data_IF_620795782276
#
_entry.id   IF_620795782276
#
_cell.length_a   1.000
_cell.length_b   1.000
_cell.length_c   1.000
_cell.angle_alpha   90.00
_cell.angle_beta   90.00
_cell.angle_gamma   90.00
#
_symmetry.space_group_name_H-M   'P 1'
#
loop_
_entity.id
_entity.type
_entity.pdbx_description
1 polymer ?
#
# COMPACT_ATOMS: atom_id res chain seq x y z
N UNK A 1 -9.70 7.15 15.14
CA UNK A 1 -10.17 7.99 15.47
C UNK A 1 -9.69 8.35 16.71
N UNK A 2 -8.28 9.46 16.76
CA UNK A 2 -8.05 10.62 18.09
C UNK A 2 -8.88 11.41 17.78
N UNK A 3 -9.26 12.28 19.35
CA UNK A 3 -10.15 13.31 19.38
C UNK A 3 -10.32 14.32 18.53
N UNK A 4 -9.09 14.94 17.45
CA UNK A 4 -8.43 15.29 16.61
C UNK A 4 -8.75 15.60 15.30
N UNK A 5 -8.82 13.61 14.60
CA UNK A 5 -8.88 13.24 13.64
C UNK A 5 -9.16 12.18 13.41
N UNK A 6 -9.55 12.02 12.21
CA UNK A 6 -9.62 10.40 11.85
C UNK A 6 -8.87 9.78 10.79
N UNK A 7 -8.26 8.83 10.91
CA UNK A 7 -7.26 8.02 10.51
C UNK A 7 -7.42 6.34 9.99
N UNK A 8 -7.39 5.95 9.38
CA UNK A 8 -7.45 4.52 9.06
C UNK A 8 -6.60 4.14 10.15
N UNK A 9 -6.85 2.37 10.85
CA UNK A 9 -6.28 1.67 11.63
C UNK A 9 -4.92 1.19 10.96
N UNK A 10 -4.76 0.91 9.55
CA UNK A 10 -3.91 0.28 8.48
C UNK A 10 -2.34 1.51 8.38
N UNK A 11 -2.63 3.09 8.27
CA UNK A 11 -2.02 3.60 8.30
C UNK A 11 -1.56 4.37 9.53
N UNK A 12 -2.26 4.08 10.50
CA UNK A 12 -1.49 4.50 11.87
C UNK A 12 -0.60 3.45 12.65
N UNK A 13 -0.95 1.84 12.30
CA UNK A 13 0.04 1.04 12.63
C UNK A 13 1.13 1.05 11.50
N UNK A 14 1.17 1.51 10.51
CA UNK A 14 2.37 2.04 9.67
C UNK A 14 3.09 2.90 10.03
N UNK A 15 2.62 4.36 10.38
CA UNK A 15 2.83 4.61 11.41
C UNK A 15 4.42 4.60 11.96
N UNK A 16 3.38 3.88 13.04
CA UNK A 16 4.08 3.01 14.12
C UNK A 16 5.39 2.64 13.85
N UNK A 17 5.07 1.85 12.87
CA UNK A 17 6.21 0.77 12.48
C UNK A 17 7.16 1.49 11.36
N UNK A 18 6.92 2.47 11.36
CA UNK A 18 7.79 3.75 10.42
C UNK A 18 9.01 5.07 11.37
N UNK A 19 8.20 4.18 12.80
CA UNK A 19 8.68 5.25 14.16
C UNK A 19 8.54 6.81 14.05
N UNK A 20 7.26 6.80 12.75
CA UNK A 20 6.55 8.77 12.62
C UNK A 20 5.69 8.81 13.79
N UNK A 21 5.45 9.96 13.49
CA UNK A 21 4.09 10.32 14.37
C UNK A 21 2.57 10.33 13.82
N UNK A 22 1.90 9.93 14.08
CA UNK A 22 0.31 9.54 13.86
C UNK A 22 -0.05 10.82 13.26
N UNK A 23 -0.38 11.03 11.83
CA UNK A 23 -1.05 12.94 11.79
C UNK A 23 -1.91 12.40 10.32
N UNK A 24 -2.59 13.34 10.45
CA UNK A 24 -3.58 12.68 9.05
C UNK A 24 -2.65 13.01 7.81
N UNK A 25 -1.71 13.74 7.44
CA UNK A 25 -0.95 13.79 5.94
C UNK A 25 -0.87 12.01 5.50
N UNK A 26 -0.44 11.08 6.52
CA UNK A 26 0.25 9.85 5.62
C UNK A 26 -1.24 9.42 5.36
N UNK A 27 -2.63 10.06 5.83
CA UNK A 27 -3.61 9.21 4.90
C UNK A 27 -4.44 10.27 4.75
N UNK A 28 -4.39 11.22 4.07
CA UNK A 28 -5.07 12.39 3.61
C UNK A 28 -6.53 12.42 2.58
N UNK A 29 -6.88 10.88 2.30
CA UNK A 29 -7.96 10.56 1.99
C UNK A 29 -8.39 9.59 2.59
N UNK A 30 -9.36 9.67 3.46
CA UNK A 30 -9.94 8.07 4.08
C UNK A 30 -11.33 7.68 3.48
N UNK A 31 -11.79 6.74 3.13
CA UNK A 31 -13.12 6.19 2.69
C UNK A 31 -13.18 5.40 3.65
N UNK A 32 -14.26 5.42 4.28
CA UNK A 32 -15.43 4.90 5.12
C UNK A 32 -16.45 4.35 4.25
N UNK A 33 -16.98 2.84 4.03
CA UNK A 33 -17.43 2.66 3.44
C UNK A 33 -19.11 2.37 4.57
N UNK A 34 -20.08 3.21 3.35
CA UNK A 34 -21.89 3.19 4.25
C UNK A 34 -22.30 1.93 3.50
N UNK A 35 -21.94 1.09 2.34
CA UNK A 35 -23.05 0.47 1.82
C UNK A 35 -23.79 1.24 0.76
N UNK A 36 -24.24 0.48 -0.09
CA UNK A 36 -24.99 0.81 -0.84
C UNK A 36 -24.08 1.94 -2.23
N UNK A 37 -22.76 1.36 -2.56
CA UNK A 37 -21.77 2.35 -3.22
C UNK A 37 -21.71 3.78 -2.87
N UNK A 38 -21.78 4.03 -1.77
CA UNK A 38 -21.63 5.28 -0.61
C UNK A 38 -20.19 5.02 0.25
N UNK A 39 -19.61 6.64 0.69
CA UNK A 39 -18.38 6.38 1.46
C UNK A 39 -18.70 7.70 2.07
N UNK A 40 -18.63 7.73 3.66
CA UNK A 40 -17.79 8.41 4.23
C UNK A 40 -16.12 9.18 3.87
N UNK A 41 -16.48 10.40 3.10
CA UNK A 41 -15.05 10.62 2.89
C UNK A 41 -14.13 11.69 4.17
N UNK A 42 -13.38 10.88 4.41
CA UNK A 42 -12.42 12.20 5.25
C UNK A 42 -11.50 12.71 4.35
N UNK A 43 -11.49 14.34 4.90
CA UNK A 43 -9.74 15.16 4.07
C UNK A 43 -9.13 15.96 5.23
N UNK A 44 -8.09 15.28 5.30
CA UNK A 44 -6.80 15.66 6.46
C UNK A 44 -7.59 15.46 7.90
N UNK A 45 -8.33 14.12 7.78
CA UNK A 45 -9.00 13.41 9.08
C UNK A 45 -10.01 14.27 9.21
N UNK A 46 -10.57 15.29 8.93
CA UNK A 46 -11.73 15.77 9.23
C UNK A 46 -12.97 14.87 8.21
N UNK A 47 -13.90 14.92 8.82
CA UNK A 47 -15.21 15.06 8.01
C UNK A 47 -15.66 15.75 6.54
N UNK A 48 -15.51 14.71 5.18
CA UNK A 48 -15.95 16.21 4.65
C UNK A 48 -17.26 15.99 4.25
N UNK A 49 -17.67 14.85 3.69
CA UNK A 49 -19.28 14.78 2.98
C UNK A 49 -18.86 13.40 2.70
N UNK A 50 -20.67 12.42 2.92
CA UNK A 50 -20.77 11.41 2.72
C UNK A 50 -20.78 11.27 0.77
N UNK A 51 -20.50 10.49 0.18
CA UNK A 51 -20.13 10.29 -1.48
C UNK A 51 -20.84 9.17 -2.08
N UNK A 52 -21.62 9.35 -2.81
CA UNK A 52 -21.61 8.08 -3.97
C UNK A 52 -20.57 8.00 -4.62
N UNK A 53 -20.10 6.85 -4.95
CA UNK A 53 -18.56 6.82 -5.84
C UNK A 53 -18.91 6.98 -7.12
N UNK A 54 -20.13 7.26 -7.67
CA UNK A 54 -19.74 8.34 -8.87
C UNK A 54 -19.48 9.51 -8.63
N UNK A 55 -19.87 10.05 -7.73
CA UNK A 55 -19.73 11.25 -7.67
C UNK A 55 -18.22 11.73 -6.96
N UNK A 56 -17.68 10.80 -6.13
CA UNK A 56 -16.15 10.20 -5.69
C UNK A 56 -15.29 10.68 -7.07
N UNK A 57 -15.47 10.03 -8.12
CA UNK A 57 -15.09 9.50 -9.04
C UNK A 57 -14.67 10.78 -10.27
N UNK A 58 -15.93 11.32 -10.33
CA UNK A 58 -16.37 12.11 -11.65
C UNK A 58 -16.24 13.32 -10.94
N UNK A 59 -16.20 14.19 -9.93
CA UNK A 59 -16.05 15.40 -9.03
C UNK A 59 -15.02 15.82 -7.92
N UNK A 60 -14.75 14.52 -7.47
CA UNK A 60 -13.81 14.46 -6.06
C UNK A 60 -12.23 14.10 -6.31
N UNK A 61 -11.88 13.25 -7.20
CA UNK A 61 -10.92 12.35 -7.35
C UNK A 61 -9.59 12.73 -7.35
N UNK A 62 -9.87 13.61 -9.14
CA UNK A 62 -8.80 13.77 -9.56
C UNK A 62 -8.82 15.72 -9.18
N UNK A 63 -9.75 16.40 -8.68
CA UNK A 63 -10.20 17.66 -8.31
C UNK A 63 -9.16 17.60 -6.65
N UNK A 64 -9.81 17.83 -5.68
CA UNK A 64 -9.87 18.10 -4.20
C UNK A 64 -9.22 16.75 -3.49
N UNK A 65 -9.38 15.28 -4.57
CA UNK A 65 -8.76 14.05 -3.79
C UNK A 65 -6.79 14.42 -4.09
N UNK A 66 -6.93 14.53 -5.63
CA UNK A 66 -5.50 14.19 -5.42
C UNK A 66 -4.99 15.64 -5.49
N UNK A 67 -5.56 17.05 -5.48
CA UNK A 67 -4.62 18.04 -4.85
C UNK A 67 -4.48 17.75 -2.88
N UNK A 68 -5.23 17.06 -2.20
CA UNK A 68 -5.40 16.55 -0.65
C UNK A 68 -4.03 16.05 -0.82
N UNK A 69 -3.64 14.52 -1.81
CA UNK A 69 -3.08 13.72 -1.50
C UNK A 69 -1.69 14.52 -2.32
N UNK A 70 -1.35 15.46 -3.23
CA UNK A 70 -0.39 16.05 -3.90
C UNK A 70 0.59 16.56 -2.81
N UNK A 71 -0.76 17.63 -2.06
CA UNK A 71 0.02 18.53 -0.75
C UNK A 71 0.86 17.68 0.41
N UNK A 72 0.06 16.56 0.64
CA UNK A 72 0.17 15.61 2.09
C UNK A 72 1.88 15.09 1.18
N UNK A 73 1.99 14.98 0.32
CA UNK A 73 3.44 13.85 -0.13
C UNK A 73 4.21 14.82 -0.23
N UNK A 74 3.90 16.03 -1.17
CA UNK A 74 4.95 17.16 -0.74
C UNK A 74 5.41 17.32 0.82
N UNK A 75 4.62 17.89 1.41
CA UNK A 75 5.47 17.92 2.89
C UNK A 75 5.74 16.93 3.26
N UNK A 76 5.09 15.52 2.96
CA UNK A 76 5.67 14.35 4.35
C UNK A 76 7.68 14.27 3.22
N UNK A 77 7.57 14.68 1.98
CA UNK A 77 8.93 15.17 1.20
C UNK A 77 10.01 15.55 1.97
N UNK A 78 9.57 17.05 2.56
CA UNK A 78 10.25 18.17 2.77
C UNK A 78 10.56 17.78 4.31
N UNK A 79 10.31 16.67 5.44
CA UNK A 79 9.82 16.72 6.00
C UNK A 79 10.45 15.56 7.22
N UNK A 80 10.75 14.39 6.01
CA UNK A 80 11.69 12.94 6.17
C UNK A 80 12.46 12.44 4.50
N UNK A 81 13.34 12.30 5.78
CA UNK A 81 14.34 11.34 4.38
C UNK A 81 14.26 10.68 3.49
N UNK A 82 12.80 9.53 3.86
CA UNK A 82 12.01 8.82 3.15
C UNK A 82 10.57 8.10 3.15
N UNK A 83 10.56 8.53 2.28
CA UNK A 83 8.76 8.28 2.42
C UNK A 83 8.21 7.16 1.64
N UNK A 84 7.51 6.08 1.89
CA UNK A 84 7.12 5.14 1.27
C UNK A 84 5.58 5.17 1.34
N UNK A 85 5.18 5.27 -0.24
CA UNK A 85 3.62 5.20 -0.90
C UNK A 85 2.95 3.70 -0.96
N UNK A 86 2.28 3.56 0.20
CA UNK A 86 1.49 2.29 -0.04
C UNK A 86 0.31 2.69 -1.29
N UNK A 87 0.03 1.62 -1.96
CA UNK A 87 -1.27 2.00 -3.57
C UNK A 87 -2.69 1.49 -2.48
N UNK A 88 -3.41 1.68 -3.27
CA UNK A 88 -4.79 1.16 -2.91
C UNK A 88 -5.57 -0.02 -4.13
N UNK A 89 -5.64 -1.40 -3.48
CA UNK A 89 -5.86 -2.18 -4.19
C UNK A 89 -4.84 -3.03 -5.70
N UNK A 90 -5.41 -2.66 -6.99
CA UNK A 90 -4.53 -2.69 -7.80
C UNK A 90 -4.39 -1.47 -8.85
N UNK A 91 -2.92 -1.79 -8.90
CA UNK A 91 -2.97 -0.28 -10.09
C UNK A 91 -2.95 -0.32 -11.39
N UNK A 92 -3.80 -1.65 -11.93
CA UNK A 92 -4.41 -1.89 -13.63
C UNK A 92 -5.97 -2.12 -13.17
N UNK A 93 -6.65 -1.39 -12.54
CA UNK A 93 -8.27 -1.04 -12.36
C UNK A 93 -8.59 -0.54 -13.82
N UNK A 94 -8.61 -1.10 -14.61
CA UNK A 94 -8.48 -0.74 -16.34
C UNK A 94 -9.83 0.51 -16.50
N UNK A 95 -11.23 -0.16 -15.84
CA UNK A 95 -12.37 0.57 -16.13
C UNK A 95 -12.28 1.91 -14.95
N UNK A 96 -11.48 1.82 -13.95
CA UNK A 96 -10.96 3.11 -12.82
C UNK A 96 -9.76 3.91 -13.09
N UNK A 97 -8.71 3.52 -14.21
CA UNK A 97 -7.40 4.13 -14.31
C UNK A 97 -7.43 5.28 -14.17
N UNK A 98 -8.40 6.23 -15.28
CA UNK A 98 -8.07 7.48 -15.26
C UNK A 98 -9.04 8.41 -13.90
N UNK A 99 -8.88 7.91 -13.10
CA UNK A 99 -9.63 8.36 -11.64
C UNK A 99 -8.85 7.82 -10.72
N UNK A 100 -7.90 7.01 -10.67
CA UNK A 100 -6.72 5.82 -9.61
C UNK A 100 -5.68 7.29 -9.61
N UNK A 101 -5.79 7.83 -8.28
CA UNK A 101 -5.01 9.07 -7.26
C UNK A 101 -4.49 7.87 -6.38
N UNK A 102 -4.49 6.80 -5.99
CA UNK A 102 -3.50 6.05 -5.08
C UNK A 102 -2.47 5.08 -5.55
N UNK A 103 -2.11 5.01 -6.80
CA UNK A 103 -1.57 4.20 -7.03
C UNK A 103 -0.03 5.08 -8.34
N UNK A 104 -0.30 4.39 -9.37
CA UNK A 104 0.73 5.01 -10.25
C UNK A 104 0.54 6.77 -10.44
N UNK A 105 -0.68 7.23 -10.18
CA UNK A 105 -0.41 8.76 -11.00
C UNK A 105 0.09 9.31 -9.62
N UNK A 106 0.24 8.70 -8.26
CA UNK A 106 0.92 9.35 -7.29
C UNK A 106 2.13 8.98 -7.05
N UNK A 107 2.48 7.95 -7.15
CA UNK A 107 3.85 7.18 -7.61
C UNK A 107 4.88 8.38 -8.63
N UNK A 108 4.15 8.54 -10.00
CA UNK A 108 4.55 9.74 -11.17
C UNK A 108 4.83 11.14 -10.50
N UNK A 109 3.95 11.29 -9.65
CA UNK A 109 4.22 12.53 -8.82
C UNK A 109 5.05 12.78 -7.61
N UNK A 110 5.75 11.34 -6.98
CA UNK A 110 6.22 11.69 -6.43
C UNK A 110 7.94 10.92 -6.95
N UNK A 111 8.15 10.74 -8.61
CA UNK A 111 9.14 10.06 -9.16
C UNK A 111 9.39 8.82 -8.33
N UNK A 112 8.67 8.28 -7.92
CA UNK A 112 8.85 7.21 -6.83
C UNK A 112 9.20 5.93 -7.64
N UNK A 113 10.47 4.89 -7.65
CA UNK A 113 10.05 3.83 -7.81
C UNK A 113 8.72 2.84 -7.25
N UNK A 114 8.46 1.60 -7.84
CA UNK A 114 7.55 0.88 -7.70
C UNK A 114 7.73 -0.41 -7.96
N UNK A 115 7.37 -0.94 -6.50
CA UNK A 115 7.39 -2.50 -6.36
C UNK A 115 5.83 -2.93 -6.73
N UNK A 116 5.76 -4.00 -6.87
CA UNK A 116 4.61 -4.69 -7.03
C UNK A 116 4.69 -6.18 -6.33
N UNK A 117 4.11 -5.81 -4.94
CA UNK A 117 3.33 -7.24 -4.65
C UNK A 117 2.58 -7.57 -4.62
N UNK A 118 2.75 -9.14 -4.93
CA UNK A 118 1.48 -10.39 -5.36
C UNK A 118 1.44 -11.67 -4.02
N UNK A 119 0.37 -12.06 -3.93
CA UNK A 119 -0.16 -12.96 -2.74
C UNK A 119 0.00 -14.22 -3.60
N UNK A 120 0.75 -15.12 -3.18
CA UNK A 120 0.96 -16.38 -3.99
C UNK A 120 -0.07 -17.46 -3.28
N UNK A 121 -0.77 -17.53 -1.93
CA UNK A 121 -1.30 -18.51 -1.19
C UNK A 121 -2.89 -18.26 -1.93
N UNK A 122 -3.14 -17.14 -2.65
CA UNK A 122 -4.37 -16.92 -3.29
C UNK A 122 -4.36 -18.02 -4.20
N UNK A 123 -3.32 -18.06 -5.02
CA UNK A 123 -2.65 -18.71 -6.59
C UNK A 123 -3.02 -17.50 -7.79
N UNK A 124 -2.58 -17.72 -8.65
CA UNK A 124 -2.56 -17.27 -10.03
C UNK A 124 -1.65 -16.15 -9.71
N UNK A 125 -0.20 -15.89 -9.24
CA UNK A 125 0.39 -14.68 -8.97
C UNK A 125 1.32 -14.58 -9.61
N UNK A 126 1.85 -15.43 -10.70
CA UNK A 126 2.47 -14.85 -12.34
C UNK A 126 1.64 -14.67 -13.00
N UNK A 127 0.63 -14.89 -13.35
CA UNK A 127 -0.35 -14.20 -14.35
C UNK A 127 -1.07 -12.78 -13.58
N UNK A 128 -1.21 -12.77 -12.62
CA UNK A 128 -1.36 -11.45 -11.90
C UNK A 128 -0.71 -10.05 -12.27
N UNK A 129 1.26 -10.57 -11.88
CA UNK A 129 2.26 -9.87 -12.01
C UNK A 129 2.21 -9.59 -13.97
N UNK A 130 1.88 -10.46 -14.81
CA UNK A 130 2.45 -10.15 -16.11
C UNK A 130 0.86 -9.52 -16.91
N UNK A 131 -0.10 -9.93 -15.77
CA UNK A 131 -1.26 -9.17 -16.53
C UNK A 131 -1.54 -7.62 -16.14
N UNK A 132 -1.14 -7.23 -14.89
CA UNK A 132 -0.78 -5.82 -14.11
C UNK A 132 0.34 -5.32 -15.08
N UNK A 133 1.31 -6.20 -16.02
CA UNK A 133 2.41 -5.42 -16.20
C UNK A 133 2.05 -4.82 -17.49
N UNK A 134 1.05 -5.89 -17.91
CA UNK A 134 0.53 -6.29 -19.43
C UNK A 134 -0.46 -4.33 -20.10
N UNK A 135 -1.52 -4.53 -18.78
CA UNK A 135 -2.26 -3.45 -18.42
C UNK A 135 -2.19 -2.19 -18.61
N UNK A 136 -1.19 -1.86 -17.73
CA UNK A 136 -0.54 -0.50 -17.34
C UNK A 136 -0.18 0.18 -18.46
N UNK A 137 0.10 1.72 -18.52
CA UNK A 137 0.28 2.42 -19.54
C UNK A 137 1.66 2.53 -19.36
N UNK A 138 2.06 2.37 -20.80
CA UNK A 138 3.62 2.42 -21.03
C UNK A 138 4.35 3.23 -19.88
N UNK A 139 3.54 4.67 -19.72
CA UNK A 139 4.57 5.69 -19.00
C UNK A 139 4.14 5.44 -17.52
N UNK A 140 3.64 4.19 -16.62
CA UNK A 140 4.25 4.09 -15.33
C UNK A 140 4.77 2.86 -15.48
N UNK A 141 4.43 1.65 -16.54
CA UNK A 141 5.28 0.60 -16.27
C UNK A 141 6.80 0.67 -16.19
N UNK A 142 7.43 2.16 -16.46
CA UNK A 142 8.97 2.37 -16.64
C UNK A 142 9.18 2.60 -15.17
N UNK A 143 8.30 3.00 -14.39
CA UNK A 143 8.36 2.56 -12.76
C UNK A 143 8.38 1.84 -12.11
N UNK A 144 7.71 0.78 -12.53
CA UNK A 144 7.92 -0.78 -12.00
C UNK A 144 9.19 -1.43 -11.98
N UNK A 145 10.33 -1.40 -10.86
CA UNK A 145 11.36 -1.73 -10.86
C UNK A 145 11.38 -3.03 -10.02
N UNK A 146 10.54 -3.71 -9.76
CA UNK A 146 10.36 -5.38 -9.21
C UNK A 146 9.27 -5.59 -8.84
N UNK A 147 9.35 -6.62 -8.35
CA UNK A 147 8.17 -7.95 -7.57
C UNK A 147 8.50 -8.13 -6.30
N UNK A 148 7.80 -8.04 -5.13
CA UNK A 148 7.85 -8.94 -4.20
C UNK A 148 7.03 -10.33 -4.05
N UNK A 149 6.99 -11.13 -3.90
CA UNK A 149 6.51 -12.74 -3.95
C UNK A 149 6.03 -12.99 -2.39
N UNK A 150 4.77 -12.19 -1.74
CA UNK A 150 4.24 -12.58 -0.57
C UNK A 150 3.75 -13.60 -0.13
N UNK A 151 3.84 -13.83 1.23
CA UNK A 151 2.71 -15.26 1.75
C UNK A 151 3.21 -17.10 1.08
N UNK A 152 4.37 -16.78 0.77
CA UNK A 152 5.04 -18.39 0.07
C UNK A 152 5.05 -19.20 1.16
N UNK A 153 4.65 -21.10 0.51
CA UNK A 153 4.01 -21.71 1.12
C UNK A 153 5.24 -23.07 0.29
N UNK A 154 6.24 -23.69 1.17
CA UNK A 154 6.70 -24.55 0.74
C UNK A 154 8.48 -24.30 0.43
N UNK A 155 8.73 -24.91 -0.54
CA UNK A 155 10.26 -25.18 -0.98
C UNK A 155 10.59 -24.18 -2.37
N UNK A 156 11.51 -23.02 -1.48
CA UNK A 156 12.21 -22.06 -2.71
C UNK A 156 12.26 -22.61 -4.16
N UNK A 157 13.16 -23.83 -3.69
CA UNK A 157 14.06 -24.48 -5.21
C UNK A 157 12.71 -24.57 -5.79
N UNK A 158 11.50 -25.00 -5.66
CA UNK A 158 10.43 -25.16 -6.35
C UNK A 158 10.27 -24.20 -7.04
N UNK A 159 10.04 -23.07 -6.25
CA UNK A 159 9.92 -21.69 -7.29
C UNK A 159 10.49 -20.80 -8.05
N UNK A 160 11.87 -21.15 -7.87
CA UNK A 160 12.78 -20.35 -8.70
C UNK A 160 12.97 -20.72 -10.33
N UNK A 161 12.32 -21.47 -10.93
CA UNK A 161 12.19 -21.50 -12.37
C UNK A 161 11.26 -20.44 -12.36
N UNK A 162 9.91 -20.96 -11.68
CA UNK A 162 9.17 -19.35 -12.03
C UNK A 162 9.14 -18.08 -12.07
N UNK A 163 9.94 -17.73 -11.01
CA UNK A 163 10.54 -16.49 -10.69
C UNK A 163 11.67 -15.96 -11.88
N UNK A 164 12.42 -17.06 -12.09
CA UNK A 164 13.17 -16.76 -13.62
C UNK A 164 11.85 -16.53 -14.70
N UNK A 165 11.35 -17.34 -15.16
CA UNK A 165 10.41 -16.96 -15.83
C UNK A 165 9.21 -15.41 -16.12
N UNK A 166 9.44 -15.55 -14.60
CA UNK A 166 8.87 -13.49 -14.46
C UNK A 166 9.59 -12.84 -14.94
N UNK A 167 10.40 -12.67 -14.84
CA UNK A 167 12.10 -12.01 -14.99
C UNK A 167 12.04 -11.68 -16.41
N UNK A 168 12.01 -13.36 -17.19
CA UNK A 168 12.05 -13.19 -19.07
C UNK A 168 10.98 -12.42 -19.69
N UNK A 169 9.47 -12.51 -18.66
CA UNK A 169 8.32 -12.22 -19.64
C UNK A 169 8.21 -10.78 -19.41
N UNK A 170 8.61 -10.24 -18.25
CA UNK A 170 8.26 -8.76 -17.57
C UNK A 170 9.69 -7.85 -17.78
N UNK A 171 10.98 -8.33 -17.72
CA UNK A 171 12.06 -7.21 -17.83
C UNK A 171 12.59 -6.54 -16.27
N UNK A 172 12.01 -7.64 -15.41
CA UNK A 172 11.73 -6.82 -13.64
C UNK A 172 12.33 -7.92 -13.13
N UNK A 173 13.72 -7.37 -12.07
CA UNK A 173 13.29 -8.52 -11.02
C UNK A 173 12.46 -8.95 -10.03
N UNK A 174 12.55 -10.31 -9.41
CA UNK A 174 11.56 -10.73 -7.94
C UNK A 174 13.08 -10.12 -6.88
N UNK A 175 12.44 -9.47 -5.97
CA UNK A 175 13.39 -8.81 -4.97
C UNK A 175 13.39 -10.07 -3.90
N UNK A 176 12.33 -10.47 -3.73
CA UNK A 176 11.98 -11.00 -2.57
C UNK A 176 11.03 -12.73 -2.55
N UNK A 177 11.27 -13.25 -1.66
CA UNK A 177 9.99 -14.29 -1.47
C UNK A 177 10.17 -14.14 0.02
N UNK A 178 8.90 -13.29 0.49
CA UNK A 178 8.33 -13.59 2.14
C UNK A 178 7.47 -15.00 2.36
N UNK A 179 8.30 -15.42 3.14
CA UNK A 179 7.00 -16.68 3.69
C UNK A 179 5.57 -16.40 4.28
N UNK A 180 5.08 -17.30 4.31
CA UNK A 180 3.50 -17.11 5.33
C UNK A 180 3.92 -17.28 6.62
N UNK A 181 3.69 -15.86 7.26
CA UNK A 181 3.76 -15.85 8.76
C UNK A 181 2.80 -15.25 9.37
N UNK A 182 2.47 -15.67 10.79
CA UNK A 182 1.69 -15.25 11.59
C UNK A 182 1.71 -14.27 12.37
N UNK A 183 1.04 -13.06 12.17
CA UNK A 183 1.70 -12.09 13.52
C UNK A 183 0.57 -11.89 14.39
N UNK A 184 0.60 -11.08 15.38
CA UNK A 184 -0.39 -10.94 16.16
C UNK A 184 -0.85 -8.98 16.25
N UNK A 185 -0.66 -9.02 14.83
CA UNK A 185 -0.55 -7.40 14.30
C UNK A 185 -2.16 -7.36 14.38
N UNK A 186 -2.47 -6.05 14.64
CA UNK A 186 -4.17 -5.84 14.09
C UNK A 186 -4.70 -5.75 13.04
N UNK A 187 -6.17 -6.27 12.72
CA UNK A 187 -6.25 -6.21 11.18
C UNK A 187 -6.26 -4.90 10.41
N UNK A 188 -6.69 -4.87 8.96
CA UNK A 188 -7.08 -3.90 8.69
C UNK A 188 -8.44 -3.11 8.94
N UNK A 189 -8.80 -1.98 8.06
CA UNK A 189 -10.02 -2.02 8.33
C UNK A 189 -11.23 -2.48 6.93
N UNK A 190 -11.92 -3.50 6.89
CA UNK A 190 -12.55 -4.27 6.39
C UNK A 190 -13.65 -4.34 6.05
N UNK A 191 -14.79 -4.43 5.36
CA UNK A 191 -16.11 -4.82 4.95
C UNK A 191 -16.19 -5.63 5.86
N UNK A 192 -17.37 -5.69 6.61
CA UNK A 192 -18.03 -6.41 7.63
C UNK A 192 -17.35 -7.00 8.80
N UNK A 193 -16.07 -6.84 8.85
CA UNK A 193 -15.15 -6.88 10.28
C UNK A 193 -15.62 -6.14 11.25
N UNK A 194 -16.16 -6.59 12.23
CA UNK A 194 -16.35 -5.52 13.93
C UNK A 194 -14.69 -5.90 14.21
N UNK A 195 -13.51 -5.12 13.57
CA UNK A 195 -12.28 -5.26 14.04
C UNK A 195 -12.51 -5.50 15.52
N UNK A 196 -11.75 -5.63 16.35
CA UNK A 196 -11.60 -5.67 17.58
C UNK A 196 -10.74 -3.68 18.32
N UNK A 197 -11.61 -3.12 18.43
CA UNK A 197 -11.24 -1.77 18.78
C UNK A 197 -9.35 -1.91 19.43
N UNK A 198 -8.69 -1.02 18.79
CA UNK A 198 -7.05 -0.92 19.84
C UNK A 198 -7.63 0.05 20.71
N UNK A 199 -7.39 -0.43 21.85
CA UNK A 199 -6.82 0.70 23.07
C UNK A 199 -5.32 1.26 23.01
N UNK A 200 -5.34 2.20 22.27
CA UNK A 200 -4.12 2.56 22.17
C UNK A 200 -3.07 3.28 23.48
N UNK A 201 -3.09 2.24 24.15
CA UNK A 201 -1.92 2.47 25.44
C UNK A 201 -0.31 2.42 25.27
N UNK A 202 0.22 2.45 26.50
CA UNK A 202 1.60 2.26 25.81
C UNK A 202 1.49 0.66 26.45
N UNK A 203 0.79 -0.10 26.78
CA UNK A 203 1.33 -1.47 27.06
C UNK A 203 0.83 -2.34 25.35
N UNK A 204 0.07 -1.70 24.69
CA UNK A 204 -0.89 -2.04 23.33
C UNK A 204 0.63 -2.00 22.83
N UNK A 205 0.54 -0.58 22.59
CA UNK A 205 2.18 -0.03 21.78
C UNK A 205 2.86 -0.84 21.73
N UNK A 206 3.49 -1.55 22.89
CA UNK A 206 4.96 -2.17 23.22
C UNK A 206 4.11 -3.73 22.48
N UNK A 207 3.09 -4.04 22.70
CA UNK A 207 2.92 -5.88 21.78
C UNK A 207 3.12 -4.87 20.56
N UNK A 208 2.08 -4.25 20.10
CA UNK A 208 2.49 -4.00 18.05
C UNK A 208 3.79 -4.09 17.85
N UNK A 209 4.75 -3.01 18.19
CA UNK A 209 5.86 -2.66 18.56
C UNK A 209 6.62 -4.24 18.44
N UNK A 210 6.75 -5.30 19.13
CA UNK A 210 7.55 -6.46 19.43
C UNK A 210 6.67 -7.66 17.89
N UNK A 211 5.59 -6.83 17.69
CA UNK A 211 5.05 -8.02 16.13
C UNK A 211 5.74 -7.03 15.19
N UNK A 212 6.17 -5.82 14.66
CA UNK A 212 6.11 -5.05 13.89
C UNK A 212 7.93 -5.93 13.71
N UNK A 213 8.55 -5.88 15.01
CA UNK A 213 10.20 -6.02 14.71
C UNK A 213 10.19 -7.69 14.54
N UNK A 214 9.19 -8.43 14.79
CA UNK A 214 9.24 -9.54 14.30
C UNK A 214 8.87 -9.65 12.66
N UNK A 215 7.98 -8.94 12.06
CA UNK A 215 7.57 -8.53 10.94
C UNK A 215 8.83 -8.24 10.19
N UNK A 216 9.12 -7.21 10.65
CA UNK A 216 10.41 -6.63 9.66
C UNK A 216 11.94 -7.09 9.54
N UNK A 217 12.09 -8.03 10.84
CA UNK A 217 13.05 -9.25 10.44
C UNK A 217 12.65 -10.08 9.65
N UNK A 218 11.71 -10.47 9.60
CA UNK A 218 11.13 -11.51 8.49
C UNK A 218 11.33 -10.60 6.76
N UNK A 219 11.08 -9.87 6.51
CA UNK A 219 10.72 -9.26 5.67
C UNK A 219 12.47 -8.93 5.27
N UNK A 220 13.25 -8.45 6.01
CA UNK A 220 15.22 -8.56 5.76
C UNK A 220 15.69 -9.37 5.56
N UNK A 221 15.35 -10.41 6.34
CA UNK A 221 15.64 -11.72 5.26
C UNK A 221 15.29 -12.09 3.92
N UNK A 222 13.75 -11.86 3.66
CA UNK A 222 13.09 -12.43 2.43
C UNK A 222 13.58 -11.61 1.48
N UNK A 223 13.93 -10.54 1.64
CA UNK A 223 14.26 -8.84 0.43
C UNK A 223 15.26 -8.62 0.29
N UNK A 224 16.10 -9.00 -1.19
CA UNK A 224 17.01 -8.79 -1.54
C UNK A 224 17.29 -6.47 -1.07
N UNK A 225 17.02 -5.74 0.36
CA UNK A 225 17.17 -5.17 0.97
C UNK A 225 18.10 -4.10 -0.05
N UNK A 226 19.52 -4.53 -0.26
CA UNK A 226 20.49 -3.69 -0.73
C UNK A 226 20.09 -3.40 -2.51
N UNK A 227 19.63 -3.98 -2.99
CA UNK A 227 18.70 -4.22 -4.17
C UNK A 227 18.05 -2.63 -4.22
N UNK A 228 16.41 -2.94 -3.41
CA UNK A 228 16.07 -1.95 -3.02
C UNK A 228 16.33 -0.81 -2.87
N UNK A 229 17.33 -0.60 -2.06
CA UNK A 229 18.09 0.86 -1.86
C UNK A 229 18.65 1.57 -2.69
N UNK A 230 19.10 0.13 -3.58
CA UNK A 230 19.84 1.31 -5.02
C UNK A 230 18.86 1.41 -6.11
N UNK A 231 17.83 1.33 -6.13
CA UNK A 231 16.73 1.88 -6.39
C UNK A 231 16.23 3.11 -6.38
N UNK A 232 16.49 3.31 -4.67
CA UNK A 232 15.69 4.63 -4.12
C UNK A 232 17.11 6.17 -4.35
N UNK A 233 18.23 5.71 -4.39
CA UNK A 233 19.35 6.19 -4.47
C UNK A 233 19.33 7.34 -5.99
#
# INVERSE_FOLDING_TARGET
KTKEFEISRAQAIQAVAARAEIMPDINPILLKPLGNYQSSVFLHGKFYKNMHAKEYYEKFALTKGLDAATRSLYKLQRSNDFVIIEGAGSPSEINLEKFDIANMRIAKKANSPVLLVTDIDRGGSFASIIGTMALLDKKYRSFVRGFVINKFRGDLNILKPGLQKLKKKTGRPVLGVIPMAKFALPEEDSLGVKAKHIVWNKKNLKKINSEIDKLSKLVEKSLNIKEIERMIR
#
